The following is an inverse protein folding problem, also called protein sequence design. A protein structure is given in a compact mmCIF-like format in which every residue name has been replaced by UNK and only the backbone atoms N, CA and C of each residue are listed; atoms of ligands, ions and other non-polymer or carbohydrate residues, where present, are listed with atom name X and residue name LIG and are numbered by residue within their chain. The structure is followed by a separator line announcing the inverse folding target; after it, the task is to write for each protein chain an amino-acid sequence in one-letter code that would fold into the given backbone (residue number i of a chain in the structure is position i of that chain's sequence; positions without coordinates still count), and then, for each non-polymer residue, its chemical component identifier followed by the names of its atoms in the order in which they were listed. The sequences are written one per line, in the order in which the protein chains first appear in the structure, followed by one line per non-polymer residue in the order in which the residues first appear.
data_IF_009617763297
#
_entry.id   IF_009617763297
#
_cell.length_a   1.000
_cell.length_b   1.000
_cell.length_c   1.000
_cell.angle_alpha   90.00
_cell.angle_beta   90.00
_cell.angle_gamma   90.00
#
_symmetry.space_group_name_H-M   'P 1'
#
loop_
_entity.id
_entity.type
_entity.pdbx_description
1 polymer ?
#
# COMPACT_ATOMS: atom_id res chain seq x y z
N UNK A 1 54.40 -14.27 -48.76
CA UNK A 1 53.22 -14.20 -48.44
C UNK A 1 52.96 -12.55 -48.16
N UNK A 2 51.78 -12.66 -49.47
CA UNK A 2 50.21 -12.33 -49.10
C UNK A 2 50.39 -10.67 -48.40
N UNK A 3 50.13 -9.78 -49.02
CA UNK A 3 49.08 -8.65 -48.90
C UNK A 3 49.15 -7.82 -48.14
N UNK A 4 49.33 -6.48 -48.56
CA UNK A 4 48.54 -5.53 -48.77
C UNK A 4 47.83 -4.55 -47.48
N UNK A 5 47.28 -2.97 -47.85
CA UNK A 5 47.71 -2.19 -47.03
C UNK A 5 46.14 -0.91 -46.81
N UNK A 6 46.36 -0.06 -46.77
CA UNK A 6 45.85 1.36 -46.96
C UNK A 6 44.75 1.76 -45.40
N UNK A 7 44.75 2.83 -44.73
CA UNK A 7 44.52 4.31 -45.68
C UNK A 7 43.05 4.78 -45.43
N UNK A 8 43.27 5.92 -46.20
CA UNK A 8 41.90 6.48 -46.19
C UNK A 8 40.92 7.47 -44.40
N UNK A 9 40.38 8.64 -44.51
CA UNK A 9 40.50 9.39 -45.31
C UNK A 9 40.81 10.50 -44.49
N UNK A 10 41.20 12.08 -44.71
CA UNK A 10 41.25 13.03 -45.35
C UNK A 10 40.05 14.23 -44.52
N UNK A 11 41.05 14.99 -43.93
CA UNK A 11 40.19 16.65 -44.34
C UNK A 11 38.90 16.81 -44.58
N UNK A 12 38.77 18.03 -44.29
CA UNK A 12 38.91 19.05 -44.91
C UNK A 12 38.61 20.14 -43.97
N UNK A 13 38.91 21.69 -43.13
CA UNK A 13 38.43 22.48 -42.75
C UNK A 13 37.52 23.31 -43.66
N UNK A 14 36.45 23.79 -43.46
CA UNK A 14 35.86 25.02 -44.21
C UNK A 14 35.11 26.15 -43.44
N UNK A 15 36.14 27.30 -43.75
CA UNK A 15 36.32 28.49 -43.59
C UNK A 15 35.69 29.61 -44.04
N UNK A 16 34.36 30.21 -43.49
CA UNK A 16 33.84 30.95 -44.20
C UNK A 16 33.04 32.43 -43.34
N UNK A 17 33.57 33.39 -43.33
CA UNK A 17 33.55 34.38 -42.51
C UNK A 17 32.24 35.21 -42.63
N UNK A 18 31.87 35.78 -41.31
CA UNK A 18 31.10 36.94 -41.18
C UNK A 18 30.15 37.95 -42.03
N UNK A 19 29.30 38.19 -41.89
CA UNK A 19 28.39 39.56 -41.78
C UNK A 19 27.35 39.69 -41.25
N UNK A 20 26.84 40.77 -40.03
CA UNK A 20 26.19 41.42 -39.66
C UNK A 20 24.56 41.67 -39.64
N UNK A 21 24.02 42.15 -38.82
CA UNK A 21 23.02 43.01 -38.63
C UNK A 21 21.64 42.02 -38.76
N UNK A 22 20.29 42.60 -38.18
CA UNK A 22 19.51 43.21 -37.43
C UNK A 22 19.05 42.76 -35.76
N UNK A 23 18.69 43.69 -35.36
CA UNK A 23 17.75 44.02 -34.02
C UNK A 23 16.34 43.22 -34.60
N UNK A 24 15.29 42.81 -33.66
CA UNK A 24 14.59 43.00 -33.11
C UNK A 24 14.29 42.28 -31.30
N UNK A 25 13.73 43.36 -30.81
CA UNK A 25 13.18 43.02 -29.72
C UNK A 25 11.08 42.23 -29.82
N UNK A 26 10.87 41.46 -28.58
CA UNK A 26 9.66 41.12 -28.11
C UNK A 26 9.75 40.58 -26.65
N UNK A 27 9.29 41.20 -25.71
CA UNK A 27 8.79 40.37 -24.94
C UNK A 27 7.31 40.12 -24.78
N UNK A 28 6.75 39.09 -24.39
CA UNK A 28 5.48 38.72 -23.96
C UNK A 28 5.46 37.36 -24.05
N UNK A 29 5.13 36.28 -22.38
CA UNK A 29 3.87 36.99 -22.10
C UNK A 29 4.27 35.68 -20.61
N UNK A 30 3.73 36.48 -19.55
CA UNK A 30 3.15 35.53 -17.97
C UNK A 30 2.37 34.84 -18.26
N UNK A 31 2.11 33.88 -18.17
CA UNK A 31 0.67 32.88 -18.06
C UNK A 31 1.34 31.65 -17.94
N UNK A 32 1.16 30.65 -16.95
CA UNK A 32 0.35 29.73 -16.94
C UNK A 32 1.02 29.28 -14.73
N UNK A 33 -0.63 30.33 -14.57
CA UNK A 33 -1.02 30.01 -13.08
C UNK A 33 -1.62 28.59 -12.89
N UNK A 34 -0.66 27.22 -13.03
CA UNK A 34 -1.43 26.33 -12.59
C UNK A 34 -1.96 26.13 -11.20
N UNK A 35 -2.93 26.55 -11.24
CA UNK A 35 -3.86 26.06 -9.93
C UNK A 35 -3.66 24.42 -9.85
N UNK A 36 -2.97 23.92 -9.39
CA UNK A 36 -2.56 22.39 -9.14
C UNK A 36 -3.16 22.54 -7.58
N UNK A 37 -4.23 21.21 -7.96
CA UNK A 37 -5.16 20.83 -6.46
C UNK A 37 -4.05 19.96 -5.84
N UNK A 38 -4.06 20.33 -4.60
CA UNK A 38 -2.85 19.61 -3.54
C UNK A 38 -4.45 19.27 -2.75
N UNK A 39 -4.92 18.46 -2.87
CA UNK A 39 -5.59 17.32 -1.40
C UNK A 39 -4.54 17.64 -1.23
N UNK A 40 -5.39 17.96 0.18
CA UNK A 40 -4.62 17.66 1.79
C UNK A 40 -4.14 15.97 2.45
N UNK A 41 -3.04 15.55 2.10
CA UNK A 41 -2.71 14.65 2.27
C UNK A 41 -1.78 14.94 3.86
N UNK A 42 -2.81 14.42 4.77
CA UNK A 42 -2.86 14.21 6.29
C UNK A 42 -1.46 13.66 6.74
N UNK A 43 -0.37 14.04 6.97
CA UNK A 43 0.86 13.80 7.16
C UNK A 43 0.65 13.31 8.44
N UNK A 44 0.56 11.70 8.33
CA UNK A 44 1.05 10.87 9.48
C UNK A 44 2.22 10.62 9.70
N UNK A 45 3.20 10.85 10.70
CA UNK A 45 4.37 10.07 10.98
C UNK A 45 4.68 8.57 10.24
N UNK A 46 5.66 8.71 9.18
CA UNK A 46 5.75 7.20 8.95
C UNK A 46 5.14 6.86 7.63
N UNK A 47 3.92 7.52 6.98
CA UNK A 47 3.27 7.71 6.33
C UNK A 47 2.15 5.71 6.52
N UNK A 48 2.25 5.58 7.43
CA UNK A 48 1.20 4.29 8.21
C UNK A 48 0.24 4.98 9.03
N UNK A 49 -0.96 4.52 8.56
CA UNK A 49 -2.24 5.20 8.98
C UNK A 49 -2.38 4.32 10.51
N UNK A 50 -2.98 5.59 11.20
CA UNK A 50 -3.28 4.78 13.04
C UNK A 50 -4.64 3.99 12.90
N UNK A 51 -5.53 4.70 12.25
CA UNK A 51 -6.84 3.86 11.57
C UNK A 51 -7.09 3.42 10.50
N UNK A 52 -7.43 2.23 9.82
CA UNK A 52 -7.79 2.73 8.66
C UNK A 52 -9.24 1.78 8.17
N UNK A 53 -9.40 2.08 6.79
CA UNK A 53 -10.66 0.82 6.56
C UNK A 53 -10.38 0.12 5.91
N UNK A 54 -10.33 -1.65 6.25
CA UNK A 54 -10.16 -2.92 5.45
C UNK A 54 -11.09 -2.51 4.49
N UNK A 55 -10.95 -2.03 2.82
CA UNK A 55 -11.88 -2.40 1.90
C UNK A 55 -11.06 -2.57 0.98
N UNK A 56 -10.18 -4.32 0.65
CA UNK A 56 -8.84 -4.27 0.04
C UNK A 56 -9.68 -3.54 -2.02
N UNK A 57 -10.84 -3.90 -2.01
CA UNK A 57 -11.69 -3.38 -3.60
C UNK A 57 -11.20 -1.63 -3.61
N UNK A 58 -11.52 -1.15 -2.37
CA UNK A 58 -11.21 0.21 -2.42
C UNK A 58 -10.07 0.83 -2.82
N UNK A 59 -9.27 -0.43 -2.34
CA UNK A 59 -7.77 0.34 -2.27
C UNK A 59 -7.09 0.28 -3.42
N UNK A 60 -7.62 -0.81 -4.01
CA UNK A 60 -7.03 -1.45 -5.11
C UNK A 60 -8.08 -1.59 -6.18
N UNK A 61 -8.48 -0.41 -7.09
CA UNK A 61 -10.06 -0.73 -7.68
C UNK A 61 -9.63 -1.09 -9.07
N UNK A 62 -8.00 -1.18 -9.62
CA UNK A 62 -7.75 -1.57 -10.92
C UNK A 62 -7.27 -3.29 -11.37
N UNK A 63 -7.37 -4.04 -10.07
CA UNK A 63 -7.67 -5.72 -10.23
C UNK A 63 -8.56 -6.45 -10.32
N UNK A 64 -8.27 -6.72 -11.50
CA UNK A 64 -9.09 -7.60 -12.68
C UNK A 64 -9.76 -8.97 -11.60
N UNK A 65 -11.16 -9.16 -11.75
CA UNK A 65 -11.49 -10.63 -11.09
C UNK A 65 -11.48 -10.43 -10.04
N UNK A 66 -11.67 -9.47 -9.18
CA UNK A 66 -11.74 -9.54 -7.78
C UNK A 66 -13.82 -9.65 -7.35
N UNK A 67 -14.05 -10.19 -6.17
CA UNK A 67 -15.56 -10.67 -6.03
C UNK A 67 -15.28 -9.08 -5.14
N UNK A 68 -16.84 -8.50 -5.29
CA UNK A 68 -17.39 -7.32 -4.41
C UNK A 68 -17.10 -7.26 -3.26
N UNK A 69 -16.39 -6.48 -2.44
CA UNK A 69 -16.26 -6.28 -0.98
C UNK A 69 -17.60 -5.75 -0.18
N UNK A 70 -18.30 -6.70 -0.23
CA UNK A 70 -19.44 -6.50 0.38
C UNK A 70 -19.90 -6.63 2.39
N UNK A 71 -18.67 -6.39 2.40
CA UNK A 71 -18.02 -6.42 4.13
C UNK A 71 -16.80 -5.68 4.61
N UNK A 72 -16.55 -4.83 4.28
CA UNK A 72 -15.80 -3.97 4.95
C UNK A 72 -15.27 -3.66 6.03
N UNK A 73 -14.11 -3.77 6.85
CA UNK A 73 -14.19 -3.54 8.59
C UNK A 73 -13.75 -1.98 8.14
N UNK A 74 -14.67 -1.37 8.68
CA UNK A 74 -14.87 0.10 9.28
C UNK A 74 -13.72 0.42 10.28
N UNK A 75 -12.64 1.39 10.62
CA UNK A 75 -12.08 1.54 11.46
C UNK A 75 -11.29 1.11 12.31
N UNK A 76 -10.42 0.13 11.20
CA UNK A 76 -9.31 -0.70 12.15
C UNK A 76 -8.05 -0.35 12.59
N UNK A 77 -8.07 -0.41 13.90
CA UNK A 77 -7.12 0.65 14.59
C UNK A 77 -5.82 -0.12 14.25
N UNK A 78 -4.76 0.30 13.15
CA UNK A 78 -3.58 -0.48 12.90
C UNK A 78 -2.29 -0.08 14.02
N UNK A 79 -2.69 1.03 14.67
CA UNK A 79 -2.13 1.27 16.06
C UNK A 79 -2.30 0.31 16.95
N UNK A 80 -3.21 0.49 17.27
CA UNK A 80 -3.42 -0.34 18.80
C UNK A 80 -3.28 -1.75 18.32
N UNK A 81 -3.27 -2.42 17.26
CA UNK A 81 -2.44 -3.84 17.05
C UNK A 81 -1.22 -3.88 17.09
N UNK A 82 -0.05 -2.77 16.05
CA UNK A 82 1.27 -3.39 16.46
C UNK A 82 1.34 -2.57 17.24
N UNK A 83 1.04 -1.88 18.15
CA UNK A 83 1.50 -1.65 19.24
C UNK A 83 0.84 -1.89 20.61
N UNK A 84 0.09 -2.38 20.98
CA UNK A 84 -0.95 -2.64 21.96
C UNK A 84 -1.20 -3.82 22.09
N UNK A 85 -1.87 -4.83 21.08
CA UNK A 85 -2.45 -5.90 21.17
C UNK A 85 -1.64 -7.25 20.80
N UNK A 86 -0.84 -7.07 19.79
CA UNK A 86 -0.18 -8.01 19.35
C UNK A 86 1.50 -8.71 20.28
N UNK A 87 2.16 -7.81 20.94
CA UNK A 87 3.23 -8.73 21.83
C UNK A 87 2.40 -9.60 22.99
N UNK A 88 3.10 -10.79 22.71
CA UNK A 88 3.31 -12.16 23.85
C UNK A 88 1.99 -12.48 23.96
N UNK A 89 1.25 -12.30 22.30
CA UNK A 89 -0.04 -13.21 21.65
C UNK A 89 0.35 -13.77 20.57
N UNK A 90 1.62 -14.17 19.81
CA UNK A 90 1.58 -14.58 18.78
C UNK A 90 1.13 -16.32 18.97
N UNK A 91 1.00 -17.03 20.12
CA UNK A 91 0.04 -18.20 20.36
C UNK A 91 -1.15 -18.70 20.02
N UNK A 92 -1.78 -17.19 19.79
CA UNK A 92 -3.31 -17.00 19.13
C UNK A 92 -3.47 -17.37 18.11
N UNK A 93 -2.42 -16.41 17.62
CA UNK A 93 -2.91 -16.26 15.85
C UNK A 93 -2.42 -17.83 15.23
N UNK A 94 -3.46 -17.80 14.08
CA UNK A 94 -2.98 -18.79 12.74
C UNK A 94 -1.68 -18.42 12.07
N UNK A 95 -1.13 -17.16 12.34
CA UNK A 95 0.26 -16.96 11.45
C UNK A 95 0.96 -16.46 12.65
N UNK A 96 2.16 -16.97 13.09
CA UNK A 96 3.07 -17.04 13.98
C UNK A 96 3.90 -15.73 13.52
N UNK A 97 3.95 -14.84 14.53
CA UNK A 97 5.28 -13.92 14.45
C UNK A 97 5.94 -13.84 16.15
N UNK A 98 6.92 -12.98 15.37
CA UNK A 98 7.75 -12.81 17.08
C UNK A 98 7.55 -11.23 17.65
N UNK A 99 7.70 -10.75 18.71
CA UNK A 99 7.14 -9.89 19.47
C UNK A 99 8.53 -8.91 18.94
N UNK A 100 9.28 -8.92 18.45
CA UNK A 100 10.34 -8.01 18.17
C UNK A 100 9.91 -7.66 16.74
N UNK A 101 8.95 -8.20 16.01
CA UNK A 101 8.30 -7.56 14.79
C UNK A 101 6.91 -7.94 14.73
N UNK A 102 6.32 -7.49 15.23
CA UNK A 102 4.74 -8.39 15.35
C UNK A 102 3.65 -7.45 14.15
N UNK A 103 4.42 -6.81 13.20
CA UNK A 103 3.85 -6.29 11.34
C UNK A 103 3.70 -7.71 10.91
N UNK A 104 4.53 -8.93 11.23
CA UNK A 104 4.71 -10.50 10.10
C UNK A 104 2.96 -11.28 10.98
N UNK A 105 2.24 -10.33 11.89
CA UNK A 105 1.05 -11.12 12.52
C UNK A 105 -0.11 -10.41 11.08
N UNK A 106 -0.36 -9.90 10.36
CA UNK A 106 -0.61 -9.43 9.50
C UNK A 106 0.02 -9.49 7.97
N UNK A 107 1.11 -8.50 8.11
CA UNK A 107 2.28 -8.83 6.54
C UNK A 107 3.09 -9.91 6.47
N UNK A 108 2.15 -11.44 6.63
CA UNK A 108 2.64 -12.81 6.43
C UNK A 108 4.00 -12.35 5.48
N UNK A 109 5.15 -12.96 5.36
CA UNK A 109 6.13 -13.24 4.85
C UNK A 109 7.12 -11.59 4.86
N UNK A 110 6.36 -10.63 5.58
CA UNK A 110 7.53 -9.43 5.56
C UNK A 110 8.60 -10.21 6.83
N UNK A 111 9.65 -9.55 6.12
CA UNK A 111 11.07 -9.25 7.54
C UNK A 111 11.10 -8.55 8.07
N UNK A 112 10.93 -7.27 7.24
CA UNK A 112 11.07 -5.49 7.77
C UNK A 112 9.80 -4.60 7.72
N UNK A 113 9.96 -3.70 8.22
CA UNK A 113 8.93 -2.62 7.77
C UNK A 113 9.22 -1.99 6.39
N UNK A 114 10.19 -2.30 6.24
CA UNK A 114 10.63 -1.38 4.58
C UNK A 114 10.12 -2.31 3.50
N UNK A 115 10.13 -3.89 4.15
CA UNK A 115 9.54 -4.47 2.95
C UNK A 115 7.97 -4.26 2.87
N UNK A 116 6.73 -4.14 3.61
CA UNK A 116 5.54 -3.82 3.75
C UNK A 116 5.91 -2.76 3.35
N UNK A 117 6.30 -1.16 3.24
CA UNK A 117 6.50 0.28 2.66
C UNK A 117 6.43 0.29 1.89
N UNK A 118 7.88 -0.27 1.06
CA UNK A 118 8.64 -0.24 -0.04
C UNK A 118 8.13 -1.27 -1.56
N UNK A 119 6.79 -1.89 -1.15
CA UNK A 119 6.28 -2.52 -2.00
C UNK A 119 4.83 -1.49 -2.73
N UNK A 120 4.63 -1.75 -3.75
CA UNK A 120 2.97 -1.03 -4.44
C UNK A 120 2.10 -2.05 -3.58
N UNK A 121 1.35 -0.90 -3.04
CA UNK A 121 -0.06 -2.30 -1.94
C UNK A 121 -0.93 -3.18 -2.95
N UNK A 122 -1.05 -2.88 -3.94
CA UNK A 122 -2.09 -3.54 -5.05
C UNK A 122 -0.98 -5.11 -5.54
N UNK A 123 0.35 -4.66 -6.11
CA UNK A 123 0.70 -5.77 -6.10
C UNK A 123 1.48 -6.79 -5.08
N UNK A 124 1.13 -6.38 -3.45
CA UNK A 124 1.39 -7.53 -2.51
C UNK A 124 0.24 -8.22 -1.85
N UNK A 125 -1.25 -7.37 -2.25
CA UNK A 125 -2.51 -8.07 -1.93
C UNK A 125 -2.85 -8.80 -2.97
N UNK A 126 -2.24 -8.82 -4.40
CA UNK A 126 -2.40 -9.70 -5.55
C UNK A 126 -1.75 -10.89 -5.36
N UNK A 127 -0.51 -10.67 -4.81
CA UNK A 127 0.34 -11.94 -4.41
C UNK A 127 0.25 -12.77 -3.31
N UNK A 128 -0.88 -12.37 -2.08
CA UNK A 128 -1.74 -12.58 -1.38
C UNK A 128 -2.49 -13.07 -1.31
N UNK A 129 -3.49 -12.78 -2.59
CA UNK A 129 -4.30 -13.57 -3.02
C UNK A 129 -3.98 -14.94 -4.14
N UNK A 130 -3.30 -15.12 -4.88
CA UNK A 130 -2.41 -16.07 -5.67
C UNK A 130 -1.90 -16.92 -4.72
N UNK A 131 -1.49 -17.11 -3.69
CA UNK A 131 -1.10 -17.72 -2.81
C UNK A 131 -1.66 -17.85 -1.82
N UNK A 132 -3.38 -17.37 -1.78
CA UNK A 132 -4.28 -18.04 -0.92
C UNK A 132 -5.36 -19.33 -1.50
N UNK A 133 -4.73 -19.08 -3.21
CA UNK A 133 -5.77 -20.13 -3.53
C UNK A 133 -6.48 -19.16 -4.50
N UNK A 134 -6.68 -18.02 -4.39
CA UNK A 134 -7.45 -17.46 -5.15
C UNK A 134 -8.21 -16.68 -4.89
N UNK A 135 -9.75 -15.48 -4.96
CA UNK A 135 -10.50 -14.44 -4.88
C UNK A 135 -11.21 -14.61 -3.62
N UNK A 136 -11.85 -16.32 -4.48
CA UNK A 136 -12.60 -16.51 -3.18
C UNK A 136 -11.93 -16.97 -1.86
N UNK A 137 -11.01 -17.21 -1.60
CA UNK A 137 -10.13 -17.97 -0.56
C UNK A 137 -9.63 -16.60 0.30
N UNK A 138 -9.89 -14.97 -0.21
CA UNK A 138 -8.95 -13.92 0.39
C UNK A 138 -10.24 -14.05 1.59
N UNK A 139 -11.47 -14.40 1.56
CA UNK A 139 -12.20 -14.00 2.73
C UNK A 139 -11.66 -14.96 3.74
N UNK A 140 -11.94 -15.95 3.29
CA UNK A 140 -10.93 -17.33 4.73
C UNK A 140 -9.68 -16.73 5.32
N UNK A 141 -8.87 -16.29 3.69
CA UNK A 141 -7.43 -15.70 4.65
C UNK A 141 -7.54 -14.63 5.77
N UNK A 142 -8.47 -13.82 5.49
CA UNK A 142 -8.54 -12.49 6.26
C UNK A 142 -9.09 -13.06 7.65
N UNK A 143 -10.04 -13.91 7.64
CA UNK A 143 -11.01 -14.66 8.45
C UNK A 143 -9.86 -15.01 9.64
N UNK A 144 -9.16 -16.17 8.66
CA UNK A 144 -8.29 -16.75 9.63
C UNK A 144 -6.79 -16.24 10.25
N UNK A 145 -6.70 -14.60 10.08
CA UNK A 145 -5.60 -13.37 10.28
C UNK A 145 -6.46 -13.12 11.74
N UNK A 146 -7.70 -12.35 10.79
CA UNK A 146 -8.16 -11.45 12.59
C UNK A 146 -9.13 -12.14 13.27
N UNK A 147 -10.34 -13.44 12.86
CA UNK A 147 -11.00 -13.76 13.82
C UNK A 147 -10.52 -14.90 14.38
N UNK A 148 -9.61 -16.15 14.25
CA UNK A 148 -8.67 -16.86 14.90
C UNK A 148 -8.25 -16.37 15.98
N UNK A 149 -7.31 -15.43 15.85
CA UNK A 149 -6.77 -14.46 17.11
C UNK A 149 -7.80 -13.94 17.90
N UNK A 150 -8.80 -13.65 17.86
CA UNK A 150 -9.57 -12.57 18.37
C UNK A 150 -10.36 -13.89 19.58
N UNK A 151 -11.17 -15.14 18.66
CA UNK A 151 -11.72 -16.14 19.28
C UNK A 151 -10.80 -17.14 20.26
N UNK A 152 -9.50 -17.15 20.12
CA UNK A 152 -8.17 -18.11 20.56
C UNK A 152 -8.33 -17.44 22.23
N UNK A 153 -7.83 -16.14 21.49
CA UNK A 153 -7.65 -14.82 22.80
C UNK A 153 -9.18 -15.02 23.99
N UNK A 154 -10.26 -15.13 23.45
CA UNK A 154 -11.44 -15.38 24.20
C UNK A 154 -11.86 -16.50 24.79
N UNK A 155 -11.21 -17.26 23.91
CA UNK A 155 -11.06 -19.00 24.70
C UNK A 155 -10.55 -18.73 25.86
N UNK A 156 -8.91 -18.35 25.70
CA UNK A 156 -7.97 -18.46 26.85
C UNK A 156 -8.34 -17.02 28.08
N UNK A 157 -10.13 -16.62 27.81
CA UNK A 157 -10.35 -15.68 28.68
C UNK A 157 -9.51 -14.01 28.62
N UNK A 158 -8.44 -13.86 27.60
CA UNK A 158 -7.95 -12.94 27.38
C UNK A 158 -8.58 -11.74 27.18
N UNK A 159 -8.10 -10.37 27.12
CA UNK A 159 -8.86 -8.86 26.47
C UNK A 159 -9.20 -9.27 24.78
N UNK A 160 -9.82 -9.30 23.95
CA UNK A 160 -9.89 -9.64 22.64
C UNK A 160 -10.49 -8.99 21.76
N UNK A 161 -10.73 -8.79 20.42
CA UNK A 161 -10.90 -7.80 19.75
C UNK A 161 -12.22 -8.74 19.22
N UNK A 162 -13.19 -7.83 18.58
CA UNK A 162 -14.58 -8.61 18.06
C UNK A 162 -14.81 -9.86 17.62
N UNK A 163 -15.63 -10.55 17.97
CA UNK A 163 -15.59 -12.28 17.57
C UNK A 163 -16.97 -12.84 16.55
N UNK A 164 -17.82 -11.55 16.60
CA UNK A 164 -19.36 -11.49 15.81
C UNK A 164 -19.15 -10.62 14.75
N UNK A 165 -19.38 -11.06 13.52
CA UNK A 165 -19.45 -10.56 12.47
C UNK A 165 -19.92 -8.78 12.17
N UNK A 166 -20.82 -8.34 12.85
CA UNK A 166 -21.31 -6.91 13.38
C UNK A 166 -20.18 -6.14 13.58
N UNK A 167 -19.28 -6.65 14.76
CA UNK A 167 -18.57 -6.26 15.62
C UNK A 167 -17.20 -5.74 14.90
N UNK A 168 -16.72 -5.87 13.30
CA UNK A 168 -15.45 -5.62 12.53
C UNK A 168 -16.27 -5.15 11.26
N UNK A 169 -17.71 -5.43 10.89
CA UNK A 169 -17.93 -5.24 9.60
C UNK A 169 -19.33 -3.88 9.44
N UNK A 170 -19.61 -3.83 10.79
CA UNK A 170 -20.64 -2.77 10.82
C UNK A 170 -19.78 -1.10 11.68
N UNK A 171 -19.78 -0.10 10.58
CA UNK A 171 -19.02 0.84 11.22
C UNK A 171 -20.02 1.11 12.07
N UNK A 172 -19.40 1.92 13.02
CA UNK A 172 -19.97 3.20 13.76
C UNK A 172 -21.07 3.98 13.31
N UNK A 173 -21.34 3.87 11.92
CA UNK A 173 -21.71 4.34 10.96
C UNK A 173 -23.57 3.71 10.77
N UNK A 174 -23.29 1.98 11.16
CA UNK A 174 -24.21 1.37 11.16
C UNK A 174 -25.21 0.97 12.51
N UNK A 175 -24.77 1.67 13.29
CA UNK A 175 -25.31 1.69 14.49
C UNK A 175 -26.45 2.29 14.14
N UNK A 176 -27.96 1.93 14.15
CA UNK A 176 -28.82 2.67 13.84
C UNK A 176 -29.25 3.14 15.50
N UNK A 177 -29.37 4.69 15.34
CA UNK A 177 -29.74 5.43 16.79
C UNK A 177 -30.84 4.55 17.54
N UNK A 178 -30.25 4.46 19.00
CA UNK A 178 -30.64 3.69 20.16
C UNK A 178 -29.97 2.09 20.40
N UNK A 179 -29.33 1.98 21.43
CA UNK A 179 -29.16 1.42 22.39
C UNK A 179 -27.97 1.93 23.25
N UNK A 180 -27.63 2.72 24.16
CA UNK A 180 -27.18 2.61 25.72
C UNK A 180 -27.86 2.49 26.88
N UNK A 181 -27.54 1.90 27.13
CA UNK A 181 -28.44 0.99 28.42
C UNK A 181 -27.34 0.62 29.09
#
# INVERSE_FOLDING_TARGET
MKDRPQENDHKLMDKINGRRLAATVAALACMLLVVGGNTSASAGSCGIPDIMDINIQAGCPGVKGWPADKKKVVGFSHKAHSAGYLKGNSEYSAVKYHDDFTCRACHHGAASKQDITGRQPCERISEVMKGSGGPEHLKKYYHAMCRQCHVNMKKAKKAHGPVKCRGCHAGKHDVKKGEQK
#
